data_IF_015822611625
#
_entry.id   IF_015822611625
#
_cell.length_a   1.000
_cell.length_b   1.000
_cell.length_c   1.000
_cell.angle_alpha   90.00
_cell.angle_beta   90.00
_cell.angle_gamma   90.00
#
_symmetry.space_group_name_H-M   'P 1'
#
loop_
_entity.id
_entity.type
_entity.pdbx_description
1 polymer ?
#
# COMPACT_ATOMS: atom_id res chain seq x y z
N UNK A 1 14.81 -17.32 22.11
CA UNK A 1 15.60 -17.98 20.63
C UNK A 1 15.45 -16.83 19.45
N UNK A 2 16.16 -15.90 19.53
CA UNK A 2 16.26 -14.45 18.55
C UNK A 2 16.55 -14.39 17.75
N UNK A 3 15.58 -14.91 16.16
CA UNK A 3 16.20 -15.04 14.57
C UNK A 3 15.76 -13.40 14.63
N UNK A 4 17.01 -12.76 14.56
CA UNK A 4 17.48 -11.46 14.03
C UNK A 4 17.62 -11.29 12.49
N UNK A 5 16.58 -11.45 11.87
CA UNK A 5 16.30 -10.54 10.51
C UNK A 5 17.21 -10.67 10.17
N UNK A 6 17.15 -11.97 9.13
CA UNK A 6 17.42 -12.12 7.85
C UNK A 6 16.65 -11.47 6.75
N UNK A 7 17.13 -10.24 6.68
CA UNK A 7 16.79 -9.54 4.88
C UNK A 7 18.10 -9.60 4.03
N UNK A 8 18.10 -10.03 3.53
CA UNK A 8 18.78 -10.07 2.10
C UNK A 8 18.22 -9.31 0.77
N UNK A 9 18.06 -8.05 1.48
CA UNK A 9 17.92 -7.00 0.37
C UNK A 9 19.31 -6.33 0.49
N UNK A 10 20.18 -6.48 -0.91
CA UNK A 10 21.17 -5.44 -1.07
C UNK A 10 21.34 -4.30 -1.15
N UNK A 11 21.14 -3.14 -0.13
CA UNK A 11 20.54 -2.19 0.05
C UNK A 11 21.85 -1.16 -0.16
N UNK A 12 22.42 -0.90 -0.92
CA UNK A 12 23.98 0.08 -1.77
C UNK A 12 23.42 1.23 -1.33
N UNK A 13 24.39 1.89 -0.69
CA UNK A 13 24.58 3.64 -0.28
C UNK A 13 25.26 3.95 -1.47
N UNK A 14 24.42 5.35 -1.69
CA UNK A 14 25.23 6.64 -2.49
C UNK A 14 25.74 7.90 -1.58
N UNK A 15 26.83 7.91 -1.20
CA UNK A 15 27.60 8.80 0.05
C UNK A 15 27.83 10.27 -0.77
N UNK A 16 26.58 10.88 -0.98
CA UNK A 16 26.97 12.56 -1.26
C UNK A 16 27.23 13.10 0.13
N UNK A 17 28.46 13.72 0.68
CA UNK A 17 28.19 14.35 1.75
C UNK A 17 27.73 16.09 1.77
N UNK A 18 26.76 16.17 3.20
CA UNK A 18 26.91 17.31 3.64
C UNK A 18 26.12 17.37 5.02
N UNK A 19 26.91 17.26 6.43
CA UNK A 19 26.44 17.61 7.27
C UNK A 19 25.27 17.36 7.70
N UNK A 20 24.95 16.36 9.17
CA UNK A 20 24.19 15.72 9.61
C UNK A 20 24.54 14.37 10.20
N UNK A 21 23.90 13.98 11.28
CA UNK A 21 24.29 12.81 12.16
C UNK A 21 24.92 11.76 12.56
N UNK A 22 25.44 11.87 13.75
CA UNK A 22 26.49 11.06 14.64
C UNK A 22 25.72 9.28 14.95
N UNK A 23 24.49 9.31 14.68
CA UNK A 23 24.10 7.97 14.42
C UNK A 23 24.40 7.48 13.33
N UNK A 24 24.25 8.25 12.10
CA UNK A 24 24.76 7.85 10.61
C UNK A 24 26.11 7.22 10.74
N UNK A 25 27.10 8.00 11.39
CA UNK A 25 28.72 7.60 11.33
C UNK A 25 28.46 6.22 12.34
N UNK A 26 28.18 5.92 13.63
CA UNK A 26 27.77 4.72 13.82
C UNK A 26 27.10 3.52 12.97
N UNK A 27 26.29 3.83 12.69
CA UNK A 27 25.83 2.80 11.24
C UNK A 27 26.80 2.33 10.37
N UNK A 28 27.31 3.50 9.75
CA UNK A 28 28.20 3.30 8.59
C UNK A 28 29.55 2.31 9.31
N UNK A 29 29.83 3.16 10.25
CA UNK A 29 31.21 1.55 10.94
C UNK A 29 30.71 0.40 11.48
N UNK A 30 29.76 -0.03 11.54
CA UNK A 30 29.41 -0.81 11.51
C UNK A 30 29.20 -1.74 10.32
N UNK A 31 28.60 -1.43 9.33
CA UNK A 31 28.34 -1.84 7.87
C UNK A 31 29.69 -2.16 7.30
N UNK A 32 31.26 -1.16 7.78
CA UNK A 32 32.10 -1.64 7.25
C UNK A 32 32.83 -2.43 8.04
N UNK A 33 32.55 -2.90 9.04
CA UNK A 33 33.17 -3.93 9.76
C UNK A 33 32.43 -4.97 9.51
N UNK A 34 31.23 -4.94 9.17
CA UNK A 34 30.50 -6.45 8.58
C UNK A 34 31.39 -6.55 7.02
N UNK A 35 31.26 -5.96 6.15
CA UNK A 35 32.10 -6.03 5.23
C UNK A 35 33.31 -6.83 5.23
N UNK A 36 33.99 -5.54 6.43
CA UNK A 36 35.66 -6.56 5.96
C UNK A 36 35.48 -7.75 6.22
N UNK A 37 34.61 -8.51 7.52
CA UNK A 37 33.95 -9.76 8.20
C UNK A 37 33.81 -10.55 7.42
N UNK A 38 33.57 -10.47 6.32
CA UNK A 38 32.71 -11.26 5.29
C UNK A 38 33.71 -11.19 4.14
N UNK A 39 34.97 -10.04 3.93
CA UNK A 39 35.94 -10.33 2.67
C UNK A 39 36.97 -11.28 3.43
N UNK A 40 36.93 -11.18 5.08
CA UNK A 40 38.46 -12.20 5.43
C UNK A 40 37.78 -13.51 5.27
N UNK A 41 36.31 -13.79 6.06
CA UNK A 41 36.24 -15.16 5.30
C UNK A 41 36.10 -15.12 3.76
N UNK A 42 35.51 -14.90 3.04
CA UNK A 42 35.66 -14.90 1.41
C UNK A 42 37.57 -15.56 1.35
N UNK A 43 38.15 -14.69 1.83
CA UNK A 43 39.52 -14.67 1.56
C UNK A 43 40.27 -16.13 1.93
N UNK A 44 39.75 -17.03 3.20
CA UNK A 44 40.01 -17.85 3.71
C UNK A 44 39.16 -19.54 2.88
N UNK A 45 38.01 -18.88 2.43
CA UNK A 45 37.65 -19.91 1.86
C UNK A 45 37.50 -19.68 0.46
N UNK A 46 38.25 -18.61 0.00
CA UNK A 46 38.52 -19.36 -1.89
C UNK A 46 37.39 -18.52 -2.40
N UNK A 47 36.27 -17.68 -1.73
CA UNK A 47 35.20 -16.87 -2.28
C UNK A 47 35.63 -16.35 -2.91
N UNK A 48 34.80 -15.48 -3.53
CA UNK A 48 35.32 -14.09 -4.56
C UNK A 48 34.78 -13.11 -2.93
N UNK A 49 35.53 -12.39 -3.42
CA UNK A 49 35.97 -10.90 -2.72
C UNK A 49 34.94 -10.08 -2.87
N UNK A 50 33.84 -9.46 -2.19
CA UNK A 50 32.72 -8.61 -2.62
C UNK A 50 33.07 -7.28 -2.13
N UNK A 51 32.82 -5.96 -2.49
CA UNK A 51 33.06 -5.02 -2.29
C UNK A 51 31.52 -4.21 -1.47
N UNK A 52 30.53 -4.21 -2.29
CA UNK A 52 29.27 -3.09 -2.15
C UNK A 52 28.24 -4.30 -1.34
N UNK A 53 28.38 -5.59 -1.65
CA UNK A 53 27.27 -6.91 -0.63
C UNK A 53 28.13 -7.72 -0.05
N UNK A 54 27.39 -8.10 0.90
CA UNK A 54 28.14 -9.58 1.70
C UNK A 54 28.12 -10.60 0.85
N UNK A 55 28.15 -11.61 1.45
CA UNK A 55 28.39 -13.21 1.19
C UNK A 55 27.42 -14.38 1.06
N UNK A 56 26.76 -14.40 0.10
CA UNK A 56 25.36 -15.27 0.44
C UNK A 56 25.01 -16.07 1.46
N UNK A 57 24.43 -16.09 2.25
CA UNK A 57 23.25 -17.57 2.91
C UNK A 57 22.61 -18.34 1.59
N UNK A 58 23.71 -19.41 1.66
CA UNK A 58 22.96 -20.57 0.62
C UNK A 58 22.30 -21.02 1.56
N UNK A 59 22.79 -21.76 2.58
CA UNK A 59 22.12 -23.09 3.25
C UNK A 59 20.41 -22.46 3.68
N UNK A 60 20.07 -21.03 4.21
CA UNK A 60 18.85 -20.65 4.08
C UNK A 60 18.26 -20.45 2.97
N UNK A 61 18.32 -20.48 1.77
CA UNK A 61 17.91 -20.42 0.51
C UNK A 61 17.69 -21.56 -0.21
N UNK A 62 18.89 -22.25 -0.27
CA UNK A 62 18.39 -23.87 -0.20
C UNK A 62 17.36 -24.70 0.38
N UNK A 63 16.85 -24.31 1.74
CA UNK A 63 15.92 -24.59 2.74
C UNK A 63 14.42 -24.09 1.93
N UNK A 64 14.45 -22.73 2.32
CA UNK A 64 13.43 -22.48 1.70
C UNK A 64 12.87 -22.77 0.09
N UNK A 65 14.01 -23.01 -1.17
CA UNK A 65 13.82 -23.26 -2.27
C UNK A 65 13.50 -25.08 -2.52
N UNK A 66 13.78 -26.41 -1.41
CA UNK A 66 13.51 -27.42 -1.24
C UNK A 66 11.61 -27.38 -1.02
N UNK A 67 11.53 -26.22 0.46
CA UNK A 67 10.36 -26.53 0.74
C UNK A 67 8.88 -25.77 -0.11
N UNK A 68 9.46 -25.06 -0.65
CA UNK A 68 8.45 -23.79 -1.94
C UNK A 68 8.86 -23.97 -2.91
N UNK A 69 9.59 -25.18 -3.65
CA UNK A 69 9.68 -25.83 -5.19
C UNK A 69 8.42 -25.97 -5.63
N UNK A 70 7.42 -26.40 -4.93
CA UNK A 70 6.40 -26.86 -5.65
C UNK A 70 5.17 -25.83 -5.84
N UNK A 71 5.46 -24.37 -5.20
CA UNK A 71 4.59 -23.61 -5.18
C UNK A 71 5.04 -22.46 -5.70
N UNK A 72 6.32 -22.16 -5.95
CA UNK A 72 6.88 -20.86 -6.83
C UNK A 72 6.86 -21.08 -8.27
N UNK A 73 6.65 -20.21 -9.11
CA UNK A 73 6.96 -20.14 -10.51
C UNK A 73 8.00 -19.28 -10.81
N UNK A 74 9.02 -18.61 -9.95
CA UNK A 74 9.49 -17.74 -10.34
C UNK A 74 10.25 -17.50 -8.57
N UNK A 75 11.66 -16.64 -8.72
CA UNK A 75 12.16 -16.25 -7.76
C UNK A 75 12.45 -14.49 -8.13
N UNK A 76 11.85 -13.47 -7.57
CA UNK A 76 12.19 -12.58 -7.77
C UNK A 76 14.03 -11.68 -7.10
N UNK A 77 14.54 -11.79 -7.41
CA UNK A 77 16.11 -10.97 -7.57
C UNK A 77 15.81 -9.47 -7.81
N UNK A 78 15.72 -8.68 -6.16
CA UNK A 78 15.56 -7.08 -6.10
C UNK A 78 16.81 -6.58 -5.40
N UNK A 79 17.52 -5.72 -6.40
CA UNK A 79 18.25 -4.94 -5.39
C UNK A 79 17.95 -3.15 -5.65
N UNK A 80 18.38 -2.88 -4.73
CA UNK A 80 17.95 -1.26 -4.63
C UNK A 80 18.96 -0.48 -3.82
N UNK A 81 18.87 1.22 -4.77
CA UNK A 81 19.84 1.68 -4.02
C UNK A 81 19.07 3.05 -3.80
N UNK A 82 19.55 3.34 -2.22
CA UNK A 82 19.41 4.67 -1.93
C UNK A 82 20.36 5.91 -1.88
N UNK A 83 19.86 6.61 -2.83
CA UNK A 83 20.83 8.14 -3.35
C UNK A 83 21.59 9.05 -2.33
N UNK A 84 20.76 8.95 -0.93
CA UNK A 84 21.14 10.43 0.27
C UNK A 84 20.86 9.06 1.15
N UNK A 85 19.99 8.62 1.82
CA UNK A 85 20.59 7.72 3.21
C UNK A 85 19.06 6.62 3.12
N UNK A 86 19.21 5.49 3.96
CA UNK A 86 18.18 4.28 4.29
C UNK A 86 17.61 5.10 4.87
N UNK A 87 15.92 4.56 4.52
CA UNK A 87 15.12 5.21 5.06
C UNK A 87 14.73 5.15 6.43
N UNK A 88 14.84 5.54 7.76
CA UNK A 88 14.19 4.79 8.83
C UNK A 88 12.83 5.04 8.94
N UNK A 89 12.12 3.88 10.18
CA UNK A 89 10.49 3.05 9.79
C UNK A 89 10.07 4.65 10.19
N UNK A 90 10.18 5.61 10.36
CA UNK A 90 9.01 6.57 10.67
C UNK A 90 8.84 7.56 8.92
N UNK A 91 10.36 7.56 7.88
CA UNK A 91 10.71 8.00 7.25
C UNK A 91 9.10 7.06 6.06
N UNK A 92 9.24 6.02 6.20
CA UNK A 92 8.80 5.02 5.68
C UNK A 92 7.19 5.56 5.72
N UNK A 93 6.79 5.66 7.29
CA UNK A 93 5.78 5.46 7.43
C UNK A 93 4.89 7.08 7.03
N UNK A 94 5.80 7.64 7.00
CA UNK A 94 5.12 9.44 6.82
C UNK A 94 5.71 9.90 5.30
N UNK A 95 6.30 8.92 4.70
CA UNK A 95 6.50 9.20 3.33
C UNK A 95 7.72 10.15 3.07
N UNK A 96 8.62 10.70 4.24
CA UNK A 96 9.56 11.99 4.10
C UNK A 96 10.66 11.76 3.43
N UNK A 97 11.00 10.35 3.49
CA UNK A 97 12.24 10.03 2.93
C UNK A 97 11.82 8.39 2.88
N UNK A 98 12.76 8.10 1.22
CA UNK A 98 14.12 8.92 0.84
C UNK A 98 13.55 9.53 -0.90
N UNK A 99 14.04 10.74 -0.86
CA UNK A 99 13.78 11.38 -2.21
C UNK A 99 13.77 11.05 -3.53
N UNK A 100 14.87 9.78 -3.56
CA UNK A 100 14.95 8.83 -5.00
C UNK A 100 15.78 7.79 -4.60
N UNK A 101 14.76 6.52 -5.58
CA UNK A 101 15.25 5.23 -5.24
C UNK A 101 16.06 4.39 -6.71
N UNK A 102 16.01 4.39 -6.49
CA UNK A 102 16.32 3.15 -8.06
C UNK A 102 16.60 1.68 -7.29
N UNK A 103 15.38 0.75 -8.13
CA UNK A 103 14.97 -0.33 -7.91
C UNK A 103 15.05 -1.25 -9.38
N UNK A 104 16.00 -2.10 -9.52
CA UNK A 104 16.71 -2.94 -10.34
C UNK A 104 16.01 -4.41 -9.77
N UNK A 105 14.99 -4.98 -11.08
CA UNK A 105 14.24 -6.24 -10.92
C UNK A 105 14.91 -7.12 -11.80
N UNK A 106 15.04 -8.55 -11.16
CA UNK A 106 15.07 -9.65 -12.65
C UNK A 106 14.10 -10.87 -11.84
N UNK A 107 13.80 -11.43 -13.01
CA UNK A 107 12.66 -12.31 -12.72
C UNK A 107 13.60 -13.79 -12.97
N UNK A 108 13.85 -14.80 -12.05
CA UNK A 108 14.29 -15.86 -12.69
C UNK A 108 13.32 -17.05 -12.48
N UNK A 109 13.44 -17.48 -13.73
CA UNK A 109 12.37 -18.56 -13.71
C UNK A 109 13.00 -20.05 -12.83
N UNK A 110 12.02 -20.43 -12.25
CA UNK A 110 12.39 -22.16 -11.39
C UNK A 110 13.60 -22.84 -12.39
N UNK A 111 12.70 -22.68 -13.56
CA UNK A 111 13.50 -23.55 -14.21
C UNK A 111 14.92 -23.70 -15.12
N UNK A 112 15.38 -22.30 -14.49
CA UNK A 112 16.82 -21.93 -14.69
C UNK A 112 18.11 -21.67 -13.48
N UNK A 113 16.77 -21.79 -12.41
CA UNK A 113 17.72 -22.89 -10.84
C UNK A 113 18.18 -23.78 -10.86
N UNK A 114 19.49 -24.32 -10.72
CA UNK A 114 19.95 -25.84 -10.56
C UNK A 114 19.18 -27.14 -9.63
N UNK A 115 19.40 -27.67 -9.85
CA UNK A 115 18.62 -28.98 -8.60
C UNK A 115 19.51 -29.50 -7.57
N UNK A 116 21.32 -29.48 -7.82
CA UNK A 116 21.75 -29.99 -7.07
C UNK A 116 22.30 -29.15 -6.27
N UNK A 117 22.73 -29.52 -4.56
CA UNK A 117 22.62 -28.50 -3.51
C UNK A 117 24.38 -27.49 -3.85
N UNK A 118 25.23 -27.97 -4.47
CA UNK A 118 26.41 -27.49 -4.56
C UNK A 118 26.45 -26.15 -6.34
N UNK A 119 25.65 -26.93 -6.94
CA UNK A 119 25.05 -26.25 -7.88
C UNK A 119 24.54 -25.10 -7.82
N UNK A 120 23.53 -24.97 -6.69
CA UNK A 120 22.64 -24.13 -6.26
C UNK A 120 23.59 -22.52 -5.51
N UNK A 121 24.36 -23.56 -4.65
CA UNK A 121 25.47 -22.61 -3.93
C UNK A 121 26.41 -21.45 -4.79
N UNK A 122 27.15 -22.82 -5.96
CA UNK A 122 27.60 -21.53 -7.01
C UNK A 122 26.75 -20.42 -7.68
N UNK A 123 25.35 -21.19 -8.28
CA UNK A 123 24.54 -20.25 -8.72
C UNK A 123 24.60 -19.14 -7.43
N UNK A 124 24.32 -18.76 -6.48
CA UNK A 124 23.94 -18.22 -5.99
C UNK A 124 25.22 -17.05 -5.62
N UNK A 125 26.05 -17.59 -5.21
CA UNK A 125 27.80 -16.37 -5.83
C UNK A 125 27.99 -16.40 -6.30
N UNK A 126 27.83 -16.72 -7.83
CA UNK A 126 27.58 -15.86 -8.87
C UNK A 126 26.95 -14.69 -8.88
N UNK A 127 25.08 -14.94 -8.59
CA UNK A 127 24.49 -14.12 -8.49
C UNK A 127 24.95 -13.03 -7.82
N UNK A 128 25.33 -13.27 -6.78
CA UNK A 128 25.91 -12.00 -6.01
C UNK A 128 26.94 -11.37 -6.71
N UNK A 129 27.91 -11.95 -7.07
CA UNK A 129 28.94 -11.26 -7.46
C UNK A 129 28.22 -10.55 -8.50
N UNK A 130 27.45 -10.71 -9.46
CA UNK A 130 26.73 -9.71 -10.58
C UNK A 130 26.12 -8.86 -10.14
N UNK A 131 25.66 -8.61 -8.70
CA UNK A 131 25.22 -7.60 -7.97
C UNK A 131 26.02 -6.89 -7.17
N UNK A 132 27.39 -7.27 -7.30
CA UNK A 132 28.44 -6.57 -6.51
C UNK A 132 29.03 -5.76 -7.55
N UNK A 133 29.13 -5.83 -8.99
CA UNK A 133 29.17 -5.29 -10.01
C UNK A 133 28.22 -4.34 -10.46
N UNK A 134 27.06 -4.95 -10.48
CA UNK A 134 26.06 -3.84 -11.08
C UNK A 134 25.67 -2.44 -9.60
N UNK A 135 26.31 -2.61 -8.70
CA UNK A 135 26.03 -1.53 -7.67
C UNK A 135 27.61 -1.06 -7.96
N UNK A 136 28.61 -1.42 -8.38
CA UNK A 136 29.94 -0.63 -8.80
C UNK A 136 29.81 0.36 -9.71
N UNK A 137 28.69 -0.29 -11.00
CA UNK A 137 28.08 0.17 -12.48
C UNK A 137 27.52 1.58 -11.50
N UNK A 138 26.55 1.18 -10.88
CA UNK A 138 25.36 2.09 -10.64
C UNK A 138 26.36 3.15 -9.80
N UNK A 139 27.22 3.28 -8.65
CA UNK A 139 27.58 3.99 -7.98
C UNK A 139 29.02 4.95 -9.04
N UNK A 140 29.48 4.34 -10.23
CA UNK A 140 30.17 4.88 -10.99
C UNK A 140 29.19 5.71 -12.16
N UNK A 141 28.25 5.13 -12.36
CA UNK A 141 27.15 5.70 -13.51
C UNK A 141 25.57 6.68 -12.82
N UNK A 142 25.49 6.55 -11.75
CA UNK A 142 24.44 7.07 -11.07
C UNK A 142 23.06 6.21 -11.69
N UNK A 143 23.01 5.31 -12.25
CA UNK A 143 21.61 4.71 -13.14
C UNK A 143 22.08 3.37 -12.91
N UNK A 144 20.82 2.71 -13.14
CA UNK A 144 20.96 1.30 -13.52
C UNK A 144 20.67 1.07 -14.91
N UNK A 145 21.61 -0.18 -15.42
CA UNK A 145 21.31 -0.46 -17.12
C UNK A 145 19.90 -1.00 -17.43
N UNK A 146 19.66 -0.53 -18.83
CA UNK A 146 18.41 -0.52 -19.38
C UNK A 146 17.35 -0.08 -17.97
N UNK A 147 17.61 0.96 -17.86
CA UNK A 147 16.38 2.38 -17.43
C UNK A 147 15.00 1.84 -17.83
N UNK A 148 14.12 0.81 -17.51
CA UNK A 148 12.64 1.08 -18.35
C UNK A 148 12.13 2.38 -18.06
N UNK A 149 11.50 2.55 -19.25
CA UNK A 149 11.02 4.14 -19.25
C UNK A 149 9.83 3.74 -18.23
N UNK A 150 9.68 4.52 -16.87
CA UNK A 150 8.54 4.69 -15.96
C UNK A 150 7.57 5.14 -17.14
N UNK A 151 7.12 4.46 -17.68
CA UNK A 151 5.34 4.96 -18.07
C UNK A 151 5.03 5.61 -17.36
N UNK A 152 5.70 6.90 -17.91
CA UNK A 152 4.38 8.41 -17.06
C UNK A 152 3.16 7.12 -16.16
N UNK A 153 3.54 7.42 -14.79
CA UNK A 153 2.07 6.66 -13.98
C UNK A 153 0.82 7.95 -14.59
N UNK A 154 -0.24 7.42 -15.78
CA UNK A 154 -0.40 8.87 -16.39
C UNK A 154 -1.21 9.41 -15.05
N UNK A 155 -0.59 10.31 -14.24
CA UNK A 155 -1.00 11.42 -13.61
C UNK A 155 -2.75 11.81 -13.71
N UNK A 156 -2.73 11.79 -14.96
CA UNK A 156 -4.45 12.10 -15.05
C UNK A 156 -5.30 10.99 -14.94
N UNK A 157 -5.15 9.96 -14.81
CA UNK A 157 -5.78 8.59 -14.43
C UNK A 157 -5.89 8.20 -13.20
N UNK A 158 -4.61 8.32 -12.46
CA UNK A 158 -4.84 7.95 -11.23
C UNK A 158 -5.63 9.18 -10.55
N UNK A 159 -5.43 10.49 -10.72
CA UNK A 159 -6.06 11.58 -10.39
C UNK A 159 -8.23 11.52 -10.72
N UNK A 160 -8.00 10.95 -11.90
CA UNK A 160 -9.75 10.67 -12.20
C UNK A 160 -10.07 9.79 -11.56
N UNK A 161 -9.10 8.73 -10.89
CA UNK A 161 -9.69 7.35 -10.28
C UNK A 161 -10.29 7.93 -8.55
N UNK A 162 -8.89 8.80 -8.52
CA UNK A 162 -9.23 9.28 -7.14
C UNK A 162 -10.37 10.33 -6.64
N UNK A 163 -10.66 11.59 -7.88
CA UNK A 163 -11.92 11.24 -8.05
C UNK A 163 -12.92 11.23 -7.52
N UNK A 164 -13.13 10.34 -8.85
CA UNK A 164 -14.28 9.12 -8.27
C UNK A 164 -14.33 8.33 -7.41
N UNK A 165 -13.62 8.14 -6.69
CA UNK A 165 -13.76 7.64 -5.15
C UNK A 165 -14.00 8.62 -4.48
N UNK A 166 -13.86 9.70 -4.14
CA UNK A 166 -13.91 10.85 -3.30
C UNK A 166 -15.61 11.39 -4.04
N UNK A 167 -16.10 11.35 -4.67
CA UNK A 167 -17.32 11.97 -5.59
C UNK A 167 -18.32 10.77 -5.12
N UNK A 168 -18.25 9.23 -5.00
CA UNK A 168 -18.38 8.01 -4.93
C UNK A 168 -19.04 8.36 -3.41
N UNK A 169 -17.79 8.19 -2.43
CA UNK A 169 -17.92 8.15 -0.61
C UNK A 169 -18.79 9.40 -1.07
N UNK A 170 -18.44 10.61 -1.16
CA UNK A 170 -19.22 12.16 -0.92
C UNK A 170 -20.40 11.83 -1.08
N UNK A 171 -21.16 10.95 -2.46
CA UNK A 171 -22.19 11.44 -2.81
C UNK A 171 -22.99 10.10 -2.10
N UNK A 172 -22.16 8.75 -1.49
CA UNK A 172 -23.14 8.29 -0.70
C UNK A 172 -23.37 8.36 0.73
N UNK A 173 -22.19 9.36 1.35
CA UNK A 173 -22.80 9.88 2.24
C UNK A 173 -24.24 10.89 2.44
N UNK A 174 -23.94 11.70 0.92
CA UNK A 174 -24.86 12.58 1.03
C UNK A 174 -26.45 12.09 1.20
N UNK A 175 -26.60 10.93 0.50
CA UNK A 175 -27.90 10.08 0.34
C UNK A 175 -28.24 9.42 1.72
N UNK A 176 -27.02 8.71 2.04
CA UNK A 176 -27.46 8.20 3.78
C UNK A 176 -28.13 9.43 4.55
N UNK A 177 -27.25 10.70 4.87
CA UNK A 177 -28.05 11.68 5.39
C UNK A 177 -29.22 11.97 4.91
N UNK A 178 -29.34 12.22 3.93
CA UNK A 178 -30.56 12.82 3.22
C UNK A 178 -31.47 11.83 3.30
N UNK A 179 -31.41 10.61 3.26
CA UNK A 179 -32.27 9.83 3.48
C UNK A 179 -32.85 9.48 4.96
N UNK A 180 -31.97 9.93 5.93
CA UNK A 180 -32.24 9.87 7.63
C UNK A 180 -32.38 11.21 7.77
N UNK A 181 -32.65 12.29 6.87
CA UNK A 181 -33.58 13.60 7.01
C UNK A 181 -34.63 13.02 6.18
N UNK A 182 -35.15 12.57 5.40
CA UNK A 182 -36.54 12.79 4.47
C UNK A 182 -37.06 12.03 5.18
N UNK A 183 -36.63 10.44 6.13
CA UNK A 183 -37.29 9.52 6.73
C UNK A 183 -38.32 10.01 7.77
N UNK A 184 -37.10 11.12 8.79
CA UNK A 184 -37.63 11.60 9.62
C UNK A 184 -38.45 12.80 9.53
N UNK A 185 -38.66 13.70 8.75
CA UNK A 185 -39.33 14.33 7.85
C UNK A 185 -40.93 13.63 7.31
N UNK A 186 -40.82 12.30 6.88
CA UNK A 186 -42.21 11.61 6.59
C UNK A 186 -42.44 11.58 7.88
N UNK A 187 -41.89 10.77 8.85
CA UNK A 187 -43.02 10.49 9.90
C UNK A 187 -43.13 11.37 10.78
N UNK A 188 -42.81 13.05 11.00
CA UNK A 188 -43.14 13.33 11.57
C UNK A 188 -44.78 14.16 10.59
N UNK A 189 -44.86 14.02 9.32
CA UNK A 189 -46.04 14.56 8.52
C UNK A 189 -46.81 13.34 8.55
N UNK A 190 -46.63 12.21 8.81
CA UNK A 190 -47.77 10.93 8.67
C UNK A 190 -48.16 11.41 10.13
N UNK A 191 -47.62 11.57 11.06
CA UNK A 191 -47.96 11.73 12.78
C UNK A 191 -48.85 12.78 12.60
N UNK A 192 -48.68 13.66 12.09
CA UNK A 192 -49.24 15.08 12.32
C UNK A 192 -50.82 15.01 11.50
N UNK A 193 -50.91 14.42 10.11
CA UNK A 193 -51.46 14.01 9.55
C UNK A 193 -52.65 12.99 9.95
N UNK A 194 -52.04 11.83 11.24
CA UNK A 194 -53.17 11.13 12.14
C UNK A 194 -53.77 11.62 13.27
N UNK A 195 -53.03 12.94 13.92
CA UNK A 195 -53.60 13.29 15.04
C UNK A 195 -54.36 14.17 14.29
N UNK A 196 -54.15 14.69 13.23
CA UNK A 196 -55.68 15.72 12.54
C UNK A 196 -56.72 15.10 12.14
N UNK A 197 -56.48 13.61 11.64
CA UNK A 197 -57.84 13.21 11.17
C UNK A 197 -58.38 12.56 12.31
N UNK A 198 -57.46 12.20 13.20
CA UNK A 198 -58.08 11.72 14.42
C UNK A 198 -59.33 12.78 15.09
N UNK A 199 -58.48 14.02 15.63
CA UNK A 199 -58.98 15.15 15.55
C UNK A 199 -60.76 15.41 14.79
N UNK A 200 -60.31 15.80 13.76
CA UNK A 200 -61.57 15.62 12.94
C UNK A 200 -62.99 15.11 13.03
N UNK A 201 -62.06 13.50 12.98
CA UNK A 201 -62.79 11.97 13.28
C UNK A 201 -63.45 12.01 14.02
N UNK A 202 -63.21 12.64 15.55
CA UNK A 202 -64.00 12.90 16.66
C UNK A 202 -65.02 13.99 16.83
N UNK A 203 -64.96 14.97 16.15
CA UNK A 203 -66.18 15.82 16.05
C UNK A 203 -67.42 15.49 15.56
N UNK A 204 -68.66 14.95 15.77
CA UNK A 204 -69.44 14.84 14.96
C UNK A 204 -70.25 15.76 14.38
N UNK A 205 -71.38 15.82 13.64
CA UNK A 205 -71.79 17.01 13.19
C UNK A 205 -73.20 17.35 14.13
N UNK A 206 -73.05 17.91 14.11
CA UNK A 206 -74.48 18.98 14.91
C UNK A 206 -75.67 19.25 13.49
N UNK A 207 -76.33 18.73 13.79
CA UNK A 207 -78.02 18.71 12.64
C UNK A 207 -78.53 20.13 13.42
N UNK A 208 -78.32 21.29 12.93
CA UNK A 208 -79.24 22.47 12.48
C UNK A 208 -80.16 22.26 11.54
N UNK A 209 -81.35 21.64 11.92
CA UNK A 209 -82.65 22.09 10.90
C UNK A 209 -83.41 22.88 11.36
N UNK A 210 -83.24 23.84 10.71
CA UNK A 210 -84.18 25.04 10.29
C UNK A 210 -84.31 25.62 8.98
N UNK A 211 -85.86 25.69 8.70
CA UNK A 211 -85.91 25.55 7.15
C UNK A 211 -87.85 25.96 7.18
N UNK A 212 -87.92 27.36 7.51
CA UNK A 212 -89.26 28.22 6.63
C UNK A 212 -90.25 27.67 6.43
N UNK A 213 -91.73 28.25 6.99
CA UNK A 213 -91.83 29.35 6.28
C UNK A 213 -93.02 29.43 5.71
N UNK A 214 -94.13 29.78 6.56
CA UNK A 214 -95.42 30.62 5.86
C UNK A 214 -96.68 29.68 5.08
N UNK A 215 -97.72 29.21 5.19
CA UNK A 215 -98.97 29.14 4.32
C UNK A 215 -100.45 29.72 5.09
N UNK A 216 -100.73 30.60 4.60
CA UNK A 216 -101.90 31.52 5.18
C UNK A 216 -103.39 30.95 4.61
N UNK A 217 -104.50 30.31 5.57
CA UNK A 217 -105.92 30.99 5.05
C UNK A 217 -106.42 29.83 3.73
N UNK A 218 -107.56 29.01 4.24
CA UNK A 218 -109.03 29.58 4.19
C UNK A 218 -109.89 28.02 4.38
N UNK A 219 -110.84 28.12 4.39
CA UNK A 219 -111.81 27.60 4.77
C UNK A 219 -112.71 26.80 3.64
N UNK A 220 -113.77 26.10 3.88
CA UNK A 220 -115.19 25.29 3.47
C UNK A 220 -114.52 24.81 1.96
N UNK A 221 -115.58 23.43 2.32
CA UNK A 221 -117.21 22.90 2.56
C UNK A 221 -117.41 21.79 3.53
#
# INVERSE_FOLDING_TARGET
>A
MVAHEERAVVAARGVTGRGGDLHLASRAGERIMKCIKSQEYASEHGLPILKNVLLPKTKGFLCCLQELKSSLDAVYDVTIVYKHRLPDFLDIIYGTDPSEVHIHIRTVKLCDIPTSEDEVTDWMIERFRQKDQLLSDFFMQGHFPDEGTEGDVSTPECLANFIAIVSSTGFFLYLSLFSSVWFKVYVLLSCAYLTFVTYFSIQPPQLICSSEGGTHAKKVL
#
